data_IF_432201234863
#
_entry.id   IF_432201234863
#
_cell.length_a   1.000
_cell.length_b   1.000
_cell.length_c   1.000
_cell.angle_alpha   90.00
_cell.angle_beta   90.00
_cell.angle_gamma   90.00
#
_symmetry.space_group_name_H-M   'P 1'
#
loop_
_entity.id
_entity.type
_entity.pdbx_description
1 polymer ?
#
# COMPACT_ATOMS: atom_id res chain seq x y z
N UNK A 1 25.63 -2.87 26.49
CA UNK A 1 25.73 -2.75 25.12
C UNK A 1 24.28 -3.34 24.83
N UNK A 2 23.75 -4.76 25.48
CA UNK A 2 23.03 -5.56 25.13
C UNK A 2 21.85 -4.86 25.14
N UNK A 3 21.60 -4.24 26.49
CA UNK A 3 20.32 -3.76 26.63
C UNK A 3 19.95 -2.00 25.77
N UNK A 4 20.53 -1.88 25.27
CA UNK A 4 20.60 -0.69 23.98
C UNK A 4 20.28 -1.06 22.70
N UNK A 5 20.74 -2.06 22.80
CA UNK A 5 20.09 -2.97 21.29
C UNK A 5 18.99 -3.36 21.19
N UNK A 6 18.57 -3.92 22.63
CA UNK A 6 17.03 -4.67 22.79
C UNK A 6 15.83 -3.15 22.71
N UNK A 7 16.47 -1.99 23.44
CA UNK A 7 15.47 -0.69 23.63
C UNK A 7 15.27 -0.58 21.45
N UNK A 8 16.40 -0.36 21.36
CA UNK A 8 16.27 0.34 19.91
C UNK A 8 15.45 -1.16 19.30
N UNK A 9 15.73 -1.94 19.08
CA UNK A 9 14.63 -2.75 18.44
C UNK A 9 13.51 -3.21 18.57
N UNK A 10 13.17 -2.78 20.09
CA UNK A 10 11.49 -2.65 20.56
C UNK A 10 11.22 -1.38 20.06
N UNK A 11 12.04 0.11 20.06
CA UNK A 11 11.46 1.15 19.43
C UNK A 11 11.06 1.32 18.34
N UNK A 12 11.95 0.13 17.26
CA UNK A 12 11.61 -0.06 15.70
C UNK A 12 10.58 -0.72 15.53
N UNK A 13 10.69 -1.53 15.95
CA UNK A 13 9.61 -3.01 15.99
C UNK A 13 8.39 -2.38 16.13
N UNK A 14 8.07 -1.69 17.79
CA UNK A 14 6.62 -1.27 17.47
C UNK A 14 6.41 0.06 16.55
N UNK A 15 7.21 1.06 16.05
CA UNK A 15 6.92 1.80 14.80
C UNK A 15 6.39 1.29 14.11
N UNK A 16 7.19 0.11 13.41
CA UNK A 16 6.89 -1.19 12.05
C UNK A 16 5.26 -1.33 12.41
N UNK A 17 5.18 -1.59 13.93
CA UNK A 17 3.91 -2.73 13.87
C UNK A 17 2.75 -0.85 13.94
N UNK A 18 2.96 0.19 14.04
CA UNK A 18 1.82 0.98 14.37
C UNK A 18 1.94 1.35 12.86
N UNK A 19 2.73 1.34 11.89
CA UNK A 19 2.54 1.79 10.38
C UNK A 19 1.64 0.63 9.45
N UNK A 20 2.03 -0.40 10.08
CA UNK A 20 1.17 -1.66 9.51
C UNK A 20 0.37 -1.53 9.77
N UNK A 21 -0.36 -1.47 11.21
CA UNK A 21 -1.82 -1.02 11.96
C UNK A 21 -2.18 0.27 10.80
N UNK A 22 -1.50 1.56 11.00
CA UNK A 22 -2.47 2.39 9.89
C UNK A 22 -2.62 1.80 8.25
N UNK A 23 -2.12 1.37 7.65
CA UNK A 23 -1.70 0.42 6.81
C UNK A 23 -3.22 -0.65 6.54
N UNK A 24 -3.74 -1.16 7.12
CA UNK A 24 -4.43 -2.06 7.22
C UNK A 24 -5.77 -1.52 7.48
N UNK A 25 -5.57 -0.65 8.67
CA UNK A 25 -7.04 0.29 8.85
C UNK A 25 -7.25 1.75 7.71
N UNK A 26 -6.40 1.93 7.34
CA UNK A 26 -6.33 2.60 5.91
C UNK A 26 -7.14 2.42 4.72
N UNK A 27 -7.19 0.65 4.73
CA UNK A 27 -7.47 0.08 3.36
C UNK A 27 -7.96 0.90 2.14
N UNK A 28 -7.04 1.12 1.93
CA UNK A 28 -6.41 2.12 0.64
C UNK A 28 -5.63 1.10 -0.56
N UNK A 29 -5.97 1.06 -1.63
CA UNK A 29 -4.99 0.58 -2.69
C UNK A 29 -3.65 0.74 -2.95
N UNK A 30 -3.16 0.54 -2.47
CA UNK A 30 -1.09 1.18 -2.90
C UNK A 30 -0.93 1.73 -4.13
N UNK A 31 -0.86 3.52 -3.95
CA UNK A 31 -0.94 4.05 -4.56
C UNK A 31 0.60 3.92 -5.47
N UNK A 32 0.24 3.13 -7.11
CA UNK A 32 1.98 2.54 -7.49
C UNK A 32 1.87 1.37 -7.89
N UNK A 33 1.01 0.15 -7.22
CA UNK A 33 0.83 -1.08 -7.80
C UNK A 33 -0.72 -1.72 -8.12
N UNK A 34 -1.49 -1.13 -7.76
CA UNK A 34 -3.21 -1.08 -7.72
C UNK A 34 -3.82 0.20 -7.83
N UNK A 35 -3.28 1.32 -7.71
CA UNK A 35 -3.63 2.43 -7.70
C UNK A 35 -3.91 3.19 -9.30
N UNK A 36 -5.16 3.26 -9.37
CA UNK A 36 -5.21 3.94 -11.26
C UNK A 36 -5.78 2.95 -12.23
N UNK A 37 -6.44 3.31 -13.12
CA UNK A 37 -7.06 2.51 -14.11
C UNK A 37 -6.40 1.01 -14.73
N UNK A 38 -6.77 0.24 -14.84
CA UNK A 38 -5.91 -1.02 -15.53
C UNK A 38 -4.74 -0.91 -15.68
N UNK A 39 -3.56 -0.99 -14.44
CA UNK A 39 -2.32 -1.07 -14.97
C UNK A 39 -1.84 -2.80 -15.41
N UNK A 40 -1.61 -2.86 -16.59
CA UNK A 40 -0.63 -3.34 -16.99
C UNK A 40 0.64 -3.95 -17.28
N UNK A 41 0.96 -4.83 -16.15
CA UNK A 41 2.32 -5.04 -16.11
C UNK A 41 3.69 -4.76 -16.81
N UNK A 42 4.83 -4.83 -16.83
CA UNK A 42 5.55 -4.85 -18.08
C UNK A 42 5.80 -6.21 -18.59
N UNK A 43 5.24 -7.02 -18.50
CA UNK A 43 4.94 -7.86 -19.36
C UNK A 43 3.69 -8.27 -19.82
N UNK A 44 2.45 -7.47 -20.00
CA UNK A 44 1.54 -7.06 -20.73
C UNK A 44 0.10 -7.74 -19.80
N UNK A 45 0.42 -8.85 -18.64
CA UNK A 45 -0.28 -9.70 -17.68
C UNK A 45 -1.01 -8.57 -16.87
N UNK A 46 -2.62 -8.41 -16.51
CA UNK A 46 -3.05 -7.67 -15.40
C UNK A 46 -2.36 -7.81 -14.16
N UNK A 47 -1.81 -6.59 -13.65
CA UNK A 47 -1.46 -6.42 -12.31
C UNK A 47 -2.86 -7.18 -11.31
N UNK A 48 -2.73 -8.55 -10.57
CA UNK A 48 -3.34 -9.07 -9.59
C UNK A 48 -3.83 -8.19 -8.70
N UNK A 49 -4.21 -7.86 -8.63
CA UNK A 49 -5.20 -6.55 -7.71
C UNK A 49 -6.11 -7.27 -6.83
N UNK A 50 -6.40 -8.37 -6.45
CA UNK A 50 -7.55 -8.97 -5.95
C UNK A 50 -7.73 -9.50 -4.87
N UNK A 51 -6.81 -8.69 -4.06
CA UNK A 51 -6.70 -8.74 -2.45
C UNK A 51 -6.56 -7.33 -2.06
N UNK A 52 -7.07 -6.27 -2.54
CA UNK A 52 -7.15 -5.13 -3.05
C UNK A 52 -9.02 -4.56 -2.56
N UNK A 53 -9.49 -4.00 -1.39
CA UNK A 53 -10.26 -4.09 -0.68
C UNK A 53 -11.46 -3.25 -1.54
N UNK A 54 -10.99 -2.26 -2.16
CA UNK A 54 -11.75 -0.81 -3.07
C UNK A 54 -11.20 -0.77 -4.40
N UNK A 55 -10.90 -1.60 -5.18
CA UNK A 55 -10.45 -2.17 -6.62
C UNK A 55 -11.56 -1.37 -7.26
N UNK A 56 -12.47 -1.90 -7.28
CA UNK A 56 -14.01 -1.43 -8.10
C UNK A 56 -14.13 0.28 -7.60
N UNK A 57 -13.83 0.83 -6.71
CA UNK A 57 -13.59 2.23 -6.85
C UNK A 57 -12.30 2.89 -7.45
N UNK A 58 -12.11 2.25 -7.97
CA UNK A 58 -10.30 3.07 -8.24
C UNK A 58 -10.44 2.56 -9.68
N UNK A 59 -11.11 1.56 -10.30
CA UNK A 59 -11.42 1.39 -11.46
C UNK A 59 -12.24 2.42 -12.41
N UNK A 60 -12.93 3.00 -11.45
CA UNK A 60 -13.54 4.04 -12.72
C UNK A 60 -12.70 5.11 -13.64
N UNK A 61 -12.76 5.80 -14.82
CA UNK A 61 -11.86 6.23 -15.08
C UNK A 61 -11.49 7.86 -14.29
N UNK A 62 -10.60 8.07 -14.01
CA UNK A 62 -10.69 9.10 -13.02
C UNK A 62 -11.22 10.43 -13.87
N UNK A 63 -11.56 11.33 -13.42
CA UNK A 63 -12.37 12.82 -14.14
C UNK A 63 -10.56 13.28 -14.93
N UNK A 64 -11.13 13.94 -16.09
CA UNK A 64 -10.31 14.10 -16.93
C UNK A 64 -8.96 15.15 -16.05
N UNK A 65 -8.42 14.82 -15.08
CA UNK A 65 -7.01 15.72 -15.02
C UNK A 65 -6.91 16.78 -16.03
N UNK A 66 -7.35 18.04 -15.77
CA UNK A 66 -6.59 19.23 -16.64
C UNK A 66 -6.23 20.06 -15.50
N UNK A 67 -4.84 20.64 -16.15
CA UNK A 67 -4.11 21.60 -15.31
C UNK A 67 -3.20 21.51 -13.87
#
# INVERSE_FOLDING_TARGET
MMTLFLLTALVIGAAMLVMAVGVVFSNRCLRGSCGGPDVLGPDGAPLSCDTCPRRAELSAPPPPHGA
#
